data_IF_422313671306
#
_entry.id   IF_422313671306
#
_cell.length_a   1.000
_cell.length_b   1.000
_cell.length_c   1.000
_cell.angle_alpha   90.00
_cell.angle_beta   90.00
_cell.angle_gamma   90.00
#
_symmetry.space_group_name_H-M   'P 1'
#
loop_
_entity.id
_entity.type
_entity.pdbx_description
1 polymer ?
#
# COMPACT_ATOMS: atom_id res chain seq x y z
N UNK A 1 -8.74 2.37 9.92
CA UNK A 1 -8.34 0.76 10.50
C UNK A 1 -7.59 0.34 9.84
N UNK A 2 -6.75 -0.42 10.36
CA UNK A 2 -6.12 -1.44 9.26
C UNK A 2 -6.90 -2.49 8.48
N UNK A 3 -6.79 -2.62 7.64
CA UNK A 3 -7.16 -3.42 6.59
C UNK A 3 -6.55 -4.73 6.16
N UNK A 4 -7.28 -6.24 6.03
CA UNK A 4 -6.17 -7.42 5.57
C UNK A 4 -5.46 -7.10 3.91
N UNK A 5 -6.32 -6.16 3.40
CA UNK A 5 -5.78 -5.76 2.38
C UNK A 5 -4.51 -4.63 2.64
N UNK A 6 -4.76 -3.59 3.47
CA UNK A 6 -3.19 -2.68 3.50
C UNK A 6 -2.29 -3.83 4.44
N UNK A 7 -2.61 -4.52 5.13
CA UNK A 7 -1.38 -5.58 5.53
C UNK A 7 -0.83 -6.90 4.63
N UNK A 8 -1.50 -7.44 3.85
CA UNK A 8 -1.04 -7.92 2.77
C UNK A 8 -0.06 -7.37 1.68
N UNK A 9 -0.32 -5.65 1.36
CA UNK A 9 -0.03 -5.17 0.59
C UNK A 9 1.62 -4.59 1.42
N UNK A 10 1.11 -4.14 2.63
CA UNK A 10 3.00 -3.57 3.35
C UNK A 10 3.68 -5.00 3.23
N UNK A 11 3.00 -6.62 3.96
CA UNK A 11 3.98 -7.46 3.76
C UNK A 11 4.80 -7.79 2.32
N UNK A 12 3.82 -7.56 1.50
CA UNK A 12 4.09 -8.28 0.00
C UNK A 12 5.33 -7.20 -0.56
N UNK A 13 5.62 -5.92 0.14
CA UNK A 13 6.52 -4.97 -0.06
C UNK A 13 7.71 -5.37 0.36
N UNK A 14 7.49 -5.68 2.08
CA UNK A 14 8.64 -5.86 3.00
C UNK A 14 9.87 -7.11 2.09
N UNK A 15 8.85 -7.88 1.77
CA UNK A 15 9.09 -9.47 0.89
C UNK A 15 10.11 -9.29 0.05
N UNK A 16 9.52 -8.38 -0.63
CA UNK A 16 10.20 -8.08 -2.02
C UNK A 16 11.04 -7.04 -1.84
N UNK A 17 10.97 -6.38 -0.67
CA UNK A 17 12.32 -5.27 -0.30
C UNK A 17 12.43 -4.04 -1.04
N UNK A 18 10.90 -3.69 -0.96
CA UNK A 18 10.60 -2.84 -2.03
C UNK A 18 10.94 -1.41 -1.36
N UNK A 19 11.06 0.04 -1.94
CA UNK A 19 10.31 1.56 -1.40
C UNK A 19 9.36 1.39 -1.51
N UNK A 20 8.32 2.49 -0.65
CA UNK A 20 7.20 2.85 -1.00
C UNK A 20 7.04 3.31 -2.60
N UNK A 21 8.36 4.13 -2.65
CA UNK A 21 8.13 4.67 -4.34
C UNK A 21 8.26 3.48 -5.68
N UNK A 22 9.35 2.77 -5.51
CA UNK A 22 9.61 1.32 -5.97
C UNK A 22 8.03 1.03 -6.30
N UNK A 23 7.51 -0.05 -5.67
CA UNK A 23 6.25 -0.57 -5.29
C UNK A 23 4.88 0.61 -5.98
N UNK A 24 5.24 1.70 -5.76
CA UNK A 24 3.80 2.74 -5.96
C UNK A 24 4.24 2.28 -7.66
N UNK A 25 5.02 3.03 -7.67
CA UNK A 25 5.45 3.34 -9.16
C UNK A 25 5.10 1.98 -10.47
N UNK A 26 4.96 0.34 -9.71
CA UNK A 26 4.84 -0.69 -10.50
C UNK A 26 3.17 -0.67 -10.48
N UNK A 27 2.96 -0.58 -9.05
CA UNK A 27 1.61 -0.28 -9.27
C UNK A 27 0.45 0.87 -9.63
N UNK A 28 1.45 1.92 -10.43
CA UNK A 28 0.55 2.91 -10.99
C UNK A 28 -0.24 3.98 -9.80
N UNK A 29 0.22 4.25 -8.68
CA UNK A 29 -0.20 4.65 -7.40
C UNK A 29 0.81 5.88 -7.31
N UNK A 30 0.50 6.82 -6.19
CA UNK A 30 1.47 7.44 -5.54
C UNK A 30 1.69 6.89 -4.22
N UNK A 31 3.19 7.09 -3.96
CA UNK A 31 3.61 6.42 -2.90
C UNK A 31 2.80 7.27 -1.18
N UNK A 32 2.37 8.08 -1.62
CA UNK A 32 1.47 8.72 -0.37
C UNK A 32 0.19 7.87 -0.03
N UNK A 33 -0.30 7.95 -1.30
CA UNK A 33 -1.59 6.74 -1.17
C UNK A 33 -1.31 5.47 -1.49
N UNK A 34 -0.33 4.67 -1.68
CA UNK A 34 -0.08 3.54 -1.23
C UNK A 34 0.43 3.42 0.83
N UNK A 35 1.12 4.21 1.23
CA UNK A 35 0.96 4.31 2.62
C UNK A 35 -0.35 4.32 3.36
N UNK A 36 -1.28 5.52 2.78
CA UNK A 36 -2.12 5.61 2.96
C UNK A 36 -2.69 4.36 2.85
N UNK A 37 -3.01 3.33 2.21
CA UNK A 37 -3.72 2.19 2.62
C UNK A 37 -2.77 1.07 3.46
N UNK A 38 -1.47 1.03 3.43
CA UNK A 38 -0.33 0.31 4.20
C UNK A 38 -1.05 0.94 5.70
N UNK A 39 -1.71 1.80 6.28
CA UNK A 39 -1.92 2.13 7.52
C UNK A 39 -2.97 2.53 7.73
N UNK A 40 -3.70 2.35 6.73
CA UNK A 40 -5.27 1.88 7.31
C UNK A 40 -5.91 3.91 7.07
N UNK A 41 -5.60 4.11 7.12
CA UNK A 41 -5.52 5.92 7.13
C UNK A 41 -6.73 6.76 5.72
N UNK A 42 -6.83 5.80 4.78
CA UNK A 42 -7.77 5.27 3.73
C UNK A 42 -8.48 4.67 3.32
N UNK A 43 -9.77 4.41 3.29
CA UNK A 43 -10.27 3.48 2.17
C UNK A 43 -10.23 3.25 0.72
N UNK A 44 -10.16 2.43 0.53
CA UNK A 44 -9.69 1.74 -1.03
C UNK A 44 -11.24 2.42 -1.80
N UNK A 45 -11.21 3.75 -2.31
CA UNK A 45 -12.25 3.84 -3.42
C UNK A 45 -13.44 2.93 -4.05
N UNK A 46 -14.32 2.38 -3.51
CA UNK A 46 -15.13 1.30 -4.33
C UNK A 46 -15.53 0.35 -3.51
N UNK A 47 -15.63 0.59 -2.32
CA UNK A 47 -16.60 -0.49 -1.17
C UNK A 47 -17.82 0.33 -0.66
#
# INVERSE_FOLDING_TARGET
MLTEFGKFLKKMRIDKSETLAVMAGKLGISAAYLSSIENGTRDIPGT
#
